data_IF_413927716178
#
_entry.id   IF_413927716178
#
_cell.length_a   1.000
_cell.length_b   1.000
_cell.length_c   1.000
_cell.angle_alpha   90.00
_cell.angle_beta   90.00
_cell.angle_gamma   90.00
#
_symmetry.space_group_name_H-M   'P 1'
#
loop_
_entity.id
_entity.type
_entity.pdbx_description
1 polymer ?
#
# COMPACT_ATOMS: atom_id res chain seq x y z
N UNK A 1 -19.09 11.87 2.60
CA UNK A 1 -17.96 12.22 1.50
C UNK A 1 -16.88 12.98 3.32
N UNK A 2 -15.86 12.48 3.27
CA UNK A 2 -14.92 12.59 4.34
C UNK A 2 -14.04 11.29 4.47
N UNK A 3 -13.50 10.75 3.32
CA UNK A 3 -12.85 9.88 3.15
C UNK A 3 -11.19 9.24 4.09
N UNK A 4 -10.97 10.22 3.30
CA UNK A 4 -9.35 10.12 3.65
C UNK A 4 -8.78 10.76 5.41
N UNK A 5 -9.92 12.00 5.81
CA UNK A 5 -9.76 12.93 6.70
C UNK A 5 -9.70 11.98 8.06
N UNK A 6 -11.24 11.13 7.75
CA UNK A 6 -11.48 10.59 8.78
C UNK A 6 -11.15 9.29 9.00
N UNK A 7 -10.02 8.92 8.05
CA UNK A 7 -9.15 7.46 8.36
C UNK A 7 -7.83 7.99 9.19
N UNK A 8 -7.39 9.03 9.09
CA UNK A 8 -6.22 9.61 9.64
C UNK A 8 -6.42 9.92 11.09
N UNK A 9 -7.71 10.17 11.27
CA UNK A 9 -8.50 10.31 12.74
C UNK A 9 -8.41 9.41 13.55
N UNK A 10 -8.76 7.92 12.61
CA UNK A 10 -9.32 6.79 13.18
C UNK A 10 -7.45 6.14 13.22
N UNK A 11 -6.83 5.79 12.47
CA UNK A 11 -5.80 5.49 12.10
C UNK A 11 -5.32 5.82 13.90
N UNK A 12 -5.03 7.21 13.86
CA UNK A 12 -4.25 7.91 15.11
C UNK A 12 -4.73 7.65 16.75
N UNK A 13 -6.38 6.96 16.20
CA UNK A 13 -6.58 6.68 18.02
C UNK A 13 -6.10 5.97 18.57
N UNK A 14 -5.26 4.47 18.48
CA UNK A 14 -4.23 4.02 18.63
C UNK A 14 -3.08 4.89 19.17
N UNK A 15 -2.74 5.86 20.12
CA UNK A 15 -1.36 6.30 20.23
C UNK A 15 -0.60 5.17 19.92
N UNK A 16 -0.42 4.06 20.88
CA UNK A 16 0.94 3.07 21.04
C UNK A 16 0.75 2.24 20.27
N UNK A 17 -0.10 2.20 19.26
CA UNK A 17 0.38 1.03 17.71
C UNK A 17 0.84 2.32 16.99
N UNK A 18 1.28 3.55 17.26
CA UNK A 18 1.58 4.79 16.51
C UNK A 18 3.07 5.04 16.43
N UNK A 19 3.43 4.92 18.50
CA UNK A 19 4.70 5.02 18.81
C UNK A 19 5.70 3.48 18.56
N UNK A 20 4.78 2.11 17.96
CA UNK A 20 5.07 0.83 17.11
C UNK A 20 5.67 1.39 15.89
N UNK A 21 4.77 2.01 15.09
CA UNK A 21 5.10 2.33 13.65
C UNK A 21 5.98 3.27 13.68
N UNK A 22 6.67 3.78 14.13
CA UNK A 22 7.62 4.96 13.99
C UNK A 22 8.72 4.45 14.38
N UNK A 23 8.66 3.27 15.19
CA UNK A 23 9.75 2.52 15.50
C UNK A 23 10.72 1.56 14.64
N UNK A 24 9.17 1.21 13.79
CA UNK A 24 9.20 0.15 12.68
C UNK A 24 9.70 1.15 11.84
N UNK A 25 9.07 2.19 11.13
CA UNK A 25 10.08 2.83 10.14
C UNK A 25 11.37 3.36 10.58
N UNK A 26 11.82 3.63 11.74
CA UNK A 26 13.22 3.52 11.96
C UNK A 26 14.15 2.43 11.59
N UNK A 27 13.35 1.34 11.98
CA UNK A 27 14.45 0.51 12.11
C UNK A 27 14.28 0.03 10.66
N UNK A 28 13.42 0.11 10.21
CA UNK A 28 13.46 -0.05 8.29
C UNK A 28 14.28 0.58 7.63
N UNK A 29 14.23 2.11 7.80
CA UNK A 29 15.36 2.87 7.52
C UNK A 29 16.71 2.77 7.61
N UNK A 30 17.36 2.83 8.81
CA UNK A 30 18.36 2.16 9.49
C UNK A 30 18.91 1.15 8.80
N UNK A 31 18.07 0.01 9.11
CA UNK A 31 18.41 -1.26 8.44
C UNK A 31 18.87 -1.82 6.61
N UNK A 32 17.43 -0.44 6.14
CA UNK A 32 17.90 -0.46 4.66
C UNK A 32 18.62 0.28 4.47
N UNK A 33 18.77 1.18 5.15
CA UNK A 33 19.95 2.12 3.74
C UNK A 33 21.46 1.15 4.55
N UNK A 34 21.52 0.55 6.01
CA UNK A 34 22.99 0.13 5.72
C UNK A 34 23.72 -1.17 4.91
N UNK A 35 22.08 -1.53 4.63
CA UNK A 35 22.35 -2.55 3.43
C UNK A 35 23.00 -1.88 2.34
N UNK A 36 22.42 -0.90 1.99
CA UNK A 36 22.83 -0.77 0.71
C UNK A 36 23.78 0.13 0.27
N UNK A 37 24.52 0.72 1.74
CA UNK A 37 25.86 1.30 2.01
C UNK A 37 26.53 0.05 1.56
N UNK A 38 26.43 -0.78 2.14
CA UNK A 38 27.13 -2.23 2.36
C UNK A 38 27.33 -2.55 0.74
N UNK A 39 25.90 -2.66 -0.03
CA UNK A 39 26.35 -2.88 -1.23
C UNK A 39 26.90 -1.82 -2.60
N UNK A 40 27.29 -1.35 -1.88
CA UNK A 40 27.81 0.04 -2.50
C UNK A 40 26.74 0.65 -3.35
N UNK A 41 25.50 0.53 -3.20
CA UNK A 41 24.20 1.54 -4.38
C UNK A 41 23.91 2.50 -3.37
N UNK A 42 24.36 3.01 -1.99
CA UNK A 42 24.34 4.30 -1.60
C UNK A 42 22.87 5.22 -2.38
N UNK A 43 23.61 5.52 -3.26
CA UNK A 43 23.28 6.08 -4.37
C UNK A 43 21.66 6.28 -5.12
N UNK A 44 21.13 5.12 -5.47
CA UNK A 44 20.41 4.51 -6.38
C UNK A 44 19.21 4.04 -5.39
N UNK A 45 18.02 4.04 -5.94
CA UNK A 45 16.47 4.11 -5.34
C UNK A 45 16.35 3.37 -4.29
N UNK A 46 16.03 2.97 -3.29
CA UNK A 46 16.26 1.66 -2.01
C UNK A 46 15.12 0.48 -2.85
N UNK A 47 15.31 -0.67 -3.38
CA UNK A 47 13.74 -1.71 -3.20
C UNK A 47 15.35 -2.65 -2.79
N UNK A 48 16.16 -2.68 -2.11
CA UNK A 48 16.53 -3.87 -1.36
C UNK A 48 15.70 -5.08 -0.49
N UNK A 49 16.53 -6.05 -0.09
CA UNK A 49 15.44 -7.33 0.34
C UNK A 49 14.85 -6.81 1.71
N UNK A 50 15.30 -5.62 2.14
CA UNK A 50 14.59 -5.48 3.56
C UNK A 50 13.49 -4.82 3.58
N UNK A 51 13.66 -3.61 1.78
CA UNK A 51 12.68 -3.13 2.01
C UNK A 51 11.41 -3.91 1.51
N UNK A 52 11.62 -4.72 0.87
CA UNK A 52 10.37 -6.52 0.69
C UNK A 52 10.12 -6.40 2.05
N UNK A 53 10.59 -7.28 2.94
CA UNK A 53 10.24 -7.60 3.99
C UNK A 53 9.43 -7.07 5.06
N UNK A 54 9.75 -5.54 5.42
CA UNK A 54 9.04 -4.65 5.76
C UNK A 54 7.59 -4.12 4.80
N UNK A 55 8.02 -4.26 3.47
CA UNK A 55 6.46 -3.91 3.25
C UNK A 55 5.46 -4.67 3.01
N UNK A 56 6.05 -6.11 3.25
CA UNK A 56 5.05 -7.14 3.58
C UNK A 56 4.58 -7.15 5.28
N UNK A 57 5.31 -7.13 6.02
CA UNK A 57 5.22 -6.81 7.33
C UNK A 57 3.81 -5.76 7.63
N UNK A 58 4.26 -4.48 6.99
CA UNK A 58 3.68 -3.79 7.16
C UNK A 58 2.47 -3.71 6.38
N UNK A 59 1.84 -4.15 5.64
CA UNK A 59 1.08 -5.16 4.64
C UNK A 59 -0.18 -5.72 5.71
N UNK A 60 0.95 -7.03 5.95
CA UNK A 60 -0.02 -8.04 6.74
C UNK A 60 -0.89 -6.89 7.80
N UNK A 61 -0.23 -6.04 8.37
CA UNK A 61 -0.37 -5.38 9.65
C UNK A 61 -2.01 -4.32 9.46
N UNK A 62 -1.89 -4.00 8.37
CA UNK A 62 -2.35 -3.22 7.36
C UNK A 62 -3.61 -3.72 7.50
N UNK A 63 -3.86 -5.43 6.82
CA UNK A 63 -4.45 -6.18 6.30
C UNK A 63 -5.76 -6.88 7.36
N UNK A 64 -4.61 -6.71 8.58
CA UNK A 64 -5.13 -7.37 10.00
C UNK A 64 -6.00 -5.70 10.79
N UNK A 65 -5.48 -4.50 10.59
CA UNK A 65 -6.44 -3.49 10.71
C UNK A 65 -7.66 -3.62 10.17
N UNK A 66 -7.52 -3.56 8.96
CA UNK A 66 -9.04 -3.77 7.98
C UNK A 66 -9.67 -4.29 8.36
N UNK A 67 -9.55 -5.84 8.41
CA UNK A 67 -10.11 -6.96 9.26
C UNK A 67 -11.10 -6.41 10.42
N UNK A 68 -9.96 -6.02 11.44
CA UNK A 68 -10.85 -5.02 12.62
C UNK A 68 -12.04 -3.95 11.87
N UNK A 69 -11.33 -3.22 11.63
CA UNK A 69 -12.55 -2.43 11.03
C UNK A 69 -13.66 -2.45 10.36
N UNK A 70 -13.42 -3.15 8.81
CA UNK A 70 -14.70 -3.39 8.68
C UNK A 70 -15.80 -4.73 9.72
N UNK A 71 -15.06 -5.42 10.59
CA UNK A 71 -15.71 -6.38 11.64
C UNK A 71 -16.56 -5.86 12.38
N UNK A 72 -15.74 -4.45 12.90
CA UNK A 72 -15.95 -3.65 14.10
C UNK A 72 -15.28 -4.65 15.38
N UNK A 73 -14.18 -5.11 15.45
CA UNK A 73 -13.31 -5.97 16.53
C UNK A 73 -12.70 -5.31 17.05
N UNK A 74 -12.97 -5.39 18.34
CA UNK A 74 -11.93 -4.15 19.58
C UNK A 74 -12.24 -2.43 18.58
N UNK A 75 -13.01 -2.11 18.62
CA UNK A 75 -13.77 -0.64 18.10
C UNK A 75 -13.05 -0.83 16.79
N UNK A 76 -12.46 -1.32 16.09
CA UNK A 76 -11.95 -1.34 14.34
C UNK A 76 -10.59 -0.31 14.74
N UNK A 77 -10.20 -0.68 15.89
CA UNK A 77 -8.52 0.12 16.46
C UNK A 77 -7.13 -0.46 16.18
N UNK A 78 -6.51 0.39 15.57
CA UNK A 78 -4.91 -0.60 14.79
C UNK A 78 -4.83 -1.84 16.28
N UNK A 79 -4.62 -3.32 15.79
CA UNK A 79 -4.06 -4.02 16.55
C UNK A 79 -2.87 -4.02 17.43
N UNK A 80 -2.80 -4.90 18.48
CA UNK A 80 -1.08 -4.96 18.58
C UNK A 80 -0.99 -6.16 17.76
N UNK A 81 0.52 -6.02 17.57
CA UNK A 81 1.13 -6.49 16.55
C UNK A 81 1.16 -8.47 16.96
N UNK A 82 1.28 -8.62 18.26
CA UNK A 82 0.82 -9.86 18.84
C UNK A 82 -0.53 -10.37 18.52
N UNK A 83 -1.71 -9.56 17.82
CA UNK A 83 -3.21 -10.33 17.37
C UNK A 83 -3.11 -10.01 16.23
N UNK A 84 -2.06 -10.34 15.36
CA UNK A 84 -2.41 -10.71 14.08
C UNK A 84 -2.80 -12.30 13.70
N UNK A 85 -3.68 -12.89 12.80
CA UNK A 85 -3.79 -13.65 12.89
C UNK A 85 -3.36 -14.28 11.90
N UNK A 86 -2.98 -15.67 12.01
CA UNK A 86 -1.69 -16.07 10.47
C UNK A 86 -2.65 -16.75 9.25
N UNK A 87 -3.89 -16.77 9.24
CA UNK A 87 -4.50 -16.69 8.59
C UNK A 87 -4.20 -15.27 7.15
N UNK A 88 -4.20 -14.23 7.88
CA UNK A 88 -4.10 -13.08 7.13
C UNK A 88 -2.94 -12.90 6.53
N UNK A 89 -1.35 -13.55 7.46
CA UNK A 89 -0.10 -13.52 6.73
C UNK A 89 -0.09 -14.20 5.01
N UNK A 90 -1.42 -15.49 5.31
CA UNK A 90 -0.89 -16.36 4.02
C UNK A 90 -1.63 -15.59 2.83
N UNK A 91 -3.00 -15.29 3.39
CA UNK A 91 -3.70 -14.30 2.86
C UNK A 91 -2.91 -13.50 1.87
N UNK A 92 -2.31 -12.65 2.33
CA UNK A 92 -1.31 -11.14 2.02
C UNK A 92 -0.62 -11.58 1.10
N UNK A 93 0.01 -13.37 1.37
CA UNK A 93 1.39 -13.51 0.32
C UNK A 93 0.47 -14.24 -0.64
N UNK A 94 -0.37 -14.99 -0.75
CA UNK A 94 -1.12 -15.80 -1.63
C UNK A 94 -1.53 -14.65 -2.77
N UNK A 95 -2.10 -13.73 -2.07
CA UNK A 95 -2.74 -12.53 -3.15
C UNK A 95 -1.51 -11.28 -4.29
N UNK A 96 -0.69 -11.44 -3.33
CA UNK A 96 0.05 -10.36 -3.48
C UNK A 96 0.91 -11.08 -4.80
N UNK A 97 1.17 -12.41 -5.00
CA UNK A 97 1.64 -13.33 -5.61
C UNK A 97 1.06 -13.24 -6.56
N UNK A 98 -0.74 -13.68 -6.71
CA UNK A 98 -1.03 -13.77 -7.59
C UNK A 98 -1.72 -12.22 -8.59
N UNK A 99 -1.75 -11.81 -7.98
CA UNK A 99 -1.76 -10.47 -8.66
C UNK A 99 -0.44 -9.53 -9.45
N UNK A 100 0.59 -9.93 -8.63
CA UNK A 100 1.86 -9.51 -8.82
C UNK A 100 2.17 -10.62 -10.51
N UNK A 101 1.91 -11.55 -10.28
CA UNK A 101 2.09 -12.32 -11.88
C UNK A 101 0.88 -11.70 -13.16
N UNK A 102 -0.02 -11.33 -12.60
CA UNK A 102 -0.87 -10.53 -13.21
C UNK A 102 -0.29 -9.13 -14.15
N UNK A 103 0.54 -8.44 -12.84
CA UNK A 103 1.10 -7.18 -13.42
C UNK A 103 2.39 -7.76 -14.08
N UNK A 104 3.01 -8.45 -13.65
CA UNK A 104 4.26 -9.44 -14.42
C UNK A 104 3.87 -9.21 -15.93
N UNK A 105 3.13 -10.16 -16.22
CA UNK A 105 2.44 -10.66 -17.85
C UNK A 105 2.43 -9.34 -18.03
N UNK A 106 1.43 -8.53 -17.73
CA UNK A 106 1.12 -7.03 -18.83
C UNK A 106 2.49 -6.59 -19.11
N UNK A 107 3.56 -6.17 -18.18
CA UNK A 107 4.83 -5.30 -18.25
C UNK A 107 5.52 -6.58 -19.58
N UNK A 108 5.26 -7.92 -19.49
CA UNK A 108 5.73 -8.31 -20.44
C UNK A 108 5.27 -8.24 -21.68
N UNK A 109 3.69 -8.18 -22.26
CA UNK A 109 3.17 -7.63 -22.97
C UNK A 109 3.66 -6.25 -22.89
N UNK A 110 3.39 -5.18 -23.11
CA UNK A 110 4.55 -4.24 -22.43
C UNK A 110 5.53 -3.90 -23.47
N UNK A 111 6.63 -4.77 -23.02
CA UNK A 111 8.30 -4.98 -23.71
C UNK A 111 7.50 -6.15 -25.09
N UNK A 112 6.86 -7.08 -25.07
CA UNK A 112 6.54 -7.44 -26.24
C UNK A 112 6.39 -6.60 -27.58
N UNK A 113 5.34 -5.38 -26.80
CA UNK A 113 4.44 -4.84 -27.57
C UNK A 113 5.57 -4.18 -28.57
N UNK A 114 6.26 -3.56 -27.60
CA UNK A 114 7.21 -2.33 -28.16
C UNK A 114 8.69 -3.52 -29.11
N UNK A 115 8.63 -4.33 -28.90
CA UNK A 115 9.87 -5.40 -29.81
C UNK A 115 8.87 -5.75 -31.16
N UNK A 116 7.65 -6.15 -31.36
CA UNK A 116 6.83 -6.12 -32.15
C UNK A 116 6.78 -4.90 -32.91
N UNK A 117 6.95 -4.11 -32.44
CA UNK A 117 6.00 -2.36 -33.07
C UNK A 117 7.06 -1.55 -33.20
N UNK A 118 8.13 -1.59 -32.76
CA UNK A 118 8.89 -0.62 -32.37
C UNK A 118 8.14 0.80 -31.95
N UNK A 119 7.19 0.72 -31.42
CA UNK A 119 6.62 1.97 -31.26
C UNK A 119 6.49 2.19 -29.80
N UNK A 120 7.10 3.14 -29.26
CA UNK A 120 6.71 3.59 -27.68
C UNK A 120 5.57 3.81 -27.44
N UNK A 121 4.54 4.51 -28.03
CA UNK A 121 3.68 4.98 -27.02
C UNK A 121 2.86 3.31 -26.89
N UNK A 122 2.66 2.78 -27.70
CA UNK A 122 1.81 1.13 -27.28
C UNK A 122 2.49 0.89 -26.00
N UNK A 123 3.37 0.53 -25.71
CA UNK A 123 4.28 0.46 -23.84
C UNK A 123 3.79 1.02 -23.24
N UNK A 124 4.19 2.16 -23.17
CA UNK A 124 3.18 3.40 -22.41
C UNK A 124 2.02 3.64 -21.87
N UNK A 125 1.06 3.59 -23.28
CA UNK A 125 -0.16 3.02 -23.12
C UNK A 125 -0.58 1.91 -21.91
N UNK A 126 0.06 0.43 -22.20
CA UNK A 126 -0.42 -0.46 -21.52
C UNK A 126 -0.08 -0.46 -20.12
N UNK A 127 1.38 0.29 -19.90
CA UNK A 127 1.81 0.98 -18.53
C UNK A 127 0.83 1.80 -17.67
N UNK A 128 0.43 2.61 -18.26
CA UNK A 128 -0.84 3.82 -17.92
C UNK A 128 -2.24 2.41 -17.35
N UNK A 129 -2.47 2.17 -18.31
CA UNK A 129 -3.85 0.73 -18.45
C UNK A 129 -3.44 -0.11 -16.77
N UNK A 130 -2.41 -0.49 -16.88
CA UNK A 130 -1.85 -1.02 -15.98
C UNK A 130 -1.80 -0.64 -14.13
N UNK A 131 -1.36 0.87 -14.20
CA UNK A 131 -1.52 1.97 -13.30
C UNK A 131 -3.18 2.38 -12.85
N UNK A 132 -3.61 2.19 -13.91
CA UNK A 132 -5.53 2.74 -13.73
C UNK A 132 -5.76 1.42 -13.00
N UNK A 133 -5.76 0.18 -13.61
CA UNK A 133 -6.49 -1.12 -13.12
C UNK A 133 -5.60 -1.38 -11.50
N UNK A 134 -4.66 -1.27 -11.31
CA UNK A 134 -4.14 -1.41 -9.95
C UNK A 134 -5.35 -0.83 -8.88
N UNK A 135 -5.72 -0.03 -8.71
CA UNK A 135 -6.50 0.71 -7.91
C UNK A 135 -7.85 -0.24 -7.30
N UNK A 136 -8.28 -0.71 -7.97
CA UNK A 136 -9.25 -1.68 -7.69
C UNK A 136 -8.74 -2.81 -7.32
N UNK A 137 -7.74 -3.39 -7.47
CA UNK A 137 -7.39 -4.14 -6.36
C UNK A 137 -7.24 -4.12 -5.04
N UNK A 138 -7.14 -2.80 -4.84
CA UNK A 138 -7.44 -2.86 -3.24
C UNK A 138 -7.92 -3.27 -2.45
N UNK A 139 -9.91 -3.26 -3.80
CA UNK A 139 -11.22 -3.96 -3.31
C UNK A 139 -10.71 -5.45 -2.76
N UNK A 140 -9.96 -5.85 -3.69
CA UNK A 140 -9.86 -7.54 -3.48
C UNK A 140 -9.09 -7.27 -2.01
N UNK A 141 -8.11 -6.70 -1.65
CA UNK A 141 -7.61 -7.24 -0.54
C UNK A 141 -8.51 -6.56 1.21
N UNK A 142 -9.76 -5.46 0.85
CA UNK A 142 -10.56 -5.26 1.43
C UNK A 142 -11.87 -6.83 1.68
N UNK A 143 -12.10 -7.20 0.75
CA UNK A 143 -12.85 -8.62 0.45
C UNK A 143 -12.37 -9.49 0.87
N UNK A 144 -11.46 -9.97 0.77
CA UNK A 144 -10.13 -11.31 1.70
C UNK A 144 -10.35 -10.47 2.98
N UNK A 145 -9.73 -9.08 3.37
CA UNK A 145 -9.98 -8.73 4.77
C UNK A 145 -11.19 -8.77 5.48
N UNK A 146 -12.47 -8.96 5.37
CA UNK A 146 -14.16 -9.36 5.62
C UNK A 146 -13.77 -10.48 6.05
N UNK A 147 -13.81 -11.64 4.93
CA UNK A 147 -13.65 -13.35 5.28
C UNK A 147 -12.59 -13.74 5.18
N UNK A 148 -11.52 -13.61 5.37
CA UNK A 148 -10.42 -14.53 5.38
C UNK A 148 -10.33 -15.46 4.19
N UNK A 149 -11.29 -15.56 3.61
CA UNK A 149 -11.26 -16.07 2.16
C UNK A 149 -11.09 -15.63 0.64
N UNK A 150 -10.41 -16.58 0.33
CA UNK A 150 -9.45 -16.38 -0.98
C UNK A 150 -10.67 -16.65 -2.28
N UNK A 151 -11.90 -17.61 -1.91
CA UNK A 151 -12.53 -17.78 -3.12
C UNK A 151 -13.39 -16.80 -4.03
N UNK A 152 -12.95 -17.04 -5.36
CA UNK A 152 -13.39 -15.61 -6.56
C UNK A 152 -12.46 -14.62 -6.65
N UNK A 153 -11.73 -14.45 -5.87
CA UNK A 153 -11.20 -13.07 -5.33
C UNK A 153 -9.52 -13.39 -6.29
N UNK A 154 -9.29 -13.94 -7.41
CA UNK A 154 -8.24 -14.45 -8.52
C UNK A 154 -8.79 -14.13 -9.47
N UNK A 155 -10.27 -13.82 -10.28
CA UNK A 155 -10.56 -13.61 -11.28
C UNK A 155 -10.40 -12.25 -11.24
N UNK A 156 -9.81 -11.90 -12.31
CA UNK A 156 -8.93 -10.51 -13.06
C UNK A 156 -10.47 -10.15 -13.89
N UNK A 157 -11.81 -10.68 -14.23
CA UNK A 157 -12.84 -9.69 -14.15
C UNK A 157 -13.40 -9.50 -13.43
N UNK A 158 -13.37 -9.61 -11.84
CA UNK A 158 -13.79 -8.57 -10.52
C UNK A 158 -13.05 -7.41 -10.74
N UNK A 159 -12.06 -7.37 -11.59
CA UNK A 159 -11.21 -5.90 -11.06
C UNK A 159 -12.06 -4.89 -12.17
N UNK A 160 -12.84 -5.70 -13.35
CA UNK A 160 -13.54 -4.52 -13.92
C UNK A 160 -14.58 -4.41 -13.65
N UNK A 161 -15.68 -5.06 -12.74
CA UNK A 161 -16.68 -4.67 -12.37
C UNK A 161 -16.67 -4.09 -11.09
N UNK A 162 -15.63 -4.25 -10.09
CA UNK A 162 -15.27 -3.53 -9.63
C UNK A 162 -15.12 -2.05 -9.90
N UNK A 163 -14.01 -1.60 -11.04
CA UNK A 163 -13.95 -0.30 -11.73
C UNK A 163 -15.35 0.14 -12.18
N UNK A 164 -16.37 -0.37 -12.60
CA UNK A 164 -17.26 0.02 -13.34
C UNK A 164 -18.35 0.82 -11.91
N UNK A 165 -17.98 0.20 -10.80
CA UNK A 165 -19.49 0.38 -9.83
C UNK A 165 -18.57 1.36 -9.10
N UNK A 166 -17.13 1.31 -8.50
CA UNK A 166 -16.78 1.89 -7.78
C UNK A 166 -15.35 2.78 -8.04
N UNK A 167 -15.74 3.63 -9.52
CA UNK A 167 -14.69 4.24 -10.08
C UNK A 167 -14.70 5.82 -9.10
N UNK A 168 -15.96 6.47 -9.60
CA UNK A 168 -15.85 7.53 -8.78
C UNK A 168 -15.32 7.88 -7.50
N UNK A 169 -15.44 6.79 -6.39
CA UNK A 169 -15.14 7.13 -4.87
C UNK A 169 -13.65 6.47 -5.18
N UNK A 170 -13.44 5.76 -5.23
CA UNK A 170 -12.02 4.96 -5.62
C UNK A 170 -10.59 5.86 -5.72
N UNK A 171 -11.39 6.99 -7.51
CA UNK A 171 -10.51 7.76 -7.95
C UNK A 171 -10.34 9.17 -7.15
N UNK A 172 -11.78 9.30 -6.06
CA UNK A 172 -11.24 10.89 -5.65
C UNK A 172 -10.32 10.55 -4.41
N UNK A 173 -10.62 8.98 -3.85
CA UNK A 173 -9.67 8.85 -2.64
C UNK A 173 -8.41 8.51 -2.99
N UNK A 174 -8.06 8.23 -4.39
CA UNK A 174 -6.70 8.32 -5.03
C UNK A 174 -6.24 9.30 -5.09
N UNK A 175 -6.69 10.67 -5.30
CA UNK A 175 -6.21 12.23 -5.92
C UNK A 175 -5.85 12.50 -4.12
N UNK A 176 -6.97 12.79 -3.34
CA UNK A 176 -6.75 12.50 -2.10
C UNK A 176 -5.57 12.18 -1.62
N UNK A 177 -4.86 11.18 -1.62
CA UNK A 177 -3.61 10.50 -1.29
C UNK A 177 -2.47 10.91 -1.59
N UNK A 178 -2.70 11.14 -3.21
CA UNK A 178 -1.96 11.78 -3.95
C UNK A 178 -1.61 13.66 -3.31
N UNK A 179 -2.47 14.47 -3.52
CA UNK A 179 -2.48 15.41 -2.48
C UNK A 179 -1.83 15.64 -1.27
N UNK A 180 -2.32 14.49 -0.70
CA UNK A 180 -2.18 14.56 1.08
C UNK A 180 -0.01 14.38 1.00
N UNK A 181 -0.01 13.43 0.61
CA UNK A 181 1.47 12.64 0.15
C UNK A 181 2.26 14.05 -0.38
N UNK A 182 1.76 14.90 -1.41
CA UNK A 182 2.39 15.46 -2.04
C UNK A 182 2.50 16.80 -0.62
N UNK A 183 1.40 17.22 -0.19
CA UNK A 183 1.88 18.36 0.79
C UNK A 183 3.04 18.13 2.28
N UNK A 184 2.58 16.67 2.23
CA UNK A 184 3.79 15.78 3.14
C UNK A 184 5.56 15.85 2.48
N UNK A 185 5.61 15.52 1.61
CA UNK A 185 6.95 15.83 0.44
C UNK A 185 7.18 17.35 0.67
N UNK A 186 6.71 18.31 0.37
CA UNK A 186 6.38 20.03 0.17
C UNK A 186 7.10 19.83 1.52
N UNK A 187 6.44 19.90 2.61
CA UNK A 187 7.21 19.60 3.81
C UNK A 187 8.56 19.10 4.25
N UNK A 188 8.51 17.87 4.16
CA UNK A 188 9.79 17.41 4.08
C UNK A 188 11.11 18.22 3.78
N UNK A 189 10.88 18.46 2.48
CA UNK A 189 11.71 19.02 1.68
C UNK A 189 12.19 20.72 1.45
N UNK A 190 10.82 20.96 2.68
CA UNK A 190 11.57 22.39 3.40
C UNK A 190 12.58 21.97 4.36
N UNK A 191 11.89 21.35 5.56
CA UNK A 191 12.58 20.55 6.49
C UNK A 191 14.14 20.44 6.74
N UNK A 192 13.71 20.14 5.11
CA UNK A 192 15.80 19.43 4.91
C UNK A 192 16.23 20.72 4.35
N UNK A 193 15.75 21.73 3.97
CA UNK A 193 16.54 22.47 2.69
C UNK A 193 16.76 23.50 4.01
N UNK A 194 16.04 23.26 5.05
CA UNK A 194 16.45 24.53 6.29
C UNK A 194 17.50 23.99 7.21
N UNK A 195 17.23 22.48 7.65
CA UNK A 195 18.82 21.80 8.21
C UNK A 195 20.02 21.94 7.16
N UNK A 196 20.12 21.60 5.83
CA UNK A 196 21.15 21.80 5.20
C UNK A 196 21.39 23.43 5.24
N UNK A 197 21.04 24.76 5.36
CA UNK A 197 21.35 26.02 5.53
C UNK A 197 22.30 26.35 7.15
N UNK A 198 21.78 25.42 7.91
CA UNK A 198 21.90 25.45 9.05
C UNK A 198 23.16 24.74 9.25
N UNK A 199 23.74 23.93 8.40
CA UNK A 199 24.19 22.58 8.79
C UNK A 199 24.21 21.74 9.55
N UNK A 200 22.79 21.51 9.71
CA UNK A 200 22.64 20.45 10.23
C UNK A 200 22.37 18.98 10.25
N UNK A 201 22.46 19.00 8.34
CA UNK A 201 22.22 18.06 7.76
C UNK A 201 23.64 16.96 7.59
N UNK A 202 24.73 17.89 7.86
CA UNK A 202 26.21 17.01 7.75
C UNK A 202 26.42 16.21 9.22
N UNK A 203 25.57 16.50 10.36
CA UNK A 203 25.56 15.81 11.69
C UNK A 203 26.05 14.84 11.67
N UNK A 204 27.35 13.69 12.45
CA UNK A 204 27.15 12.67 12.73
C UNK A 204 27.42 11.78 11.09
N UNK A 205 28.30 12.12 10.40
CA UNK A 205 28.79 11.34 9.04
C UNK A 205 29.21 9.79 9.52
N UNK A 206 28.13 9.13 8.61
CA UNK A 206 28.39 7.50 8.51
C UNK A 206 29.04 6.68 7.38
N UNK A 207 28.59 7.29 6.52
CA UNK A 207 29.91 6.95 5.49
C UNK A 207 29.51 8.46 4.07
N UNK A 208 30.92 8.33 2.89
CA UNK A 208 30.71 9.30 1.79
C UNK A 208 29.40 9.90 1.63
N UNK A 209 29.33 11.40 2.39
CA UNK A 209 28.06 12.64 2.06
C UNK A 209 26.56 11.98 2.75
N UNK A 210 26.46 10.70 3.65
CA UNK A 210 25.52 10.12 4.25
C UNK A 210 25.84 10.43 6.01
N UNK A 211 24.94 10.76 6.30
CA UNK A 211 24.53 11.44 7.71
C UNK A 211 23.61 11.17 8.70
N UNK A 212 23.36 11.32 10.23
CA UNK A 212 22.41 11.07 11.25
C UNK A 212 21.18 11.23 10.76
N UNK A 213 21.56 12.41 10.10
CA UNK A 213 20.20 13.39 9.71
C UNK A 213 19.33 12.84 8.65
N UNK A 214 20.22 12.52 7.49
CA UNK A 214 20.03 11.37 6.79
C UNK A 214 18.49 10.20 6.87
N UNK A 215 19.11 9.79 7.97
CA UNK A 215 18.56 8.41 8.46
C UNK A 215 17.30 9.03 9.26
N UNK A 216 17.14 9.65 10.15
CA UNK A 216 15.89 10.32 10.41
C UNK A 216 15.13 10.58 9.89
N UNK A 217 15.65 11.93 8.48
CA UNK A 217 14.64 11.97 7.57
C UNK A 217 14.11 11.03 6.51
N UNK A 218 15.03 9.96 6.21
CA UNK A 218 13.78 8.63 5.85
C UNK A 218 13.33 8.06 7.18
N UNK A 219 13.50 7.77 7.94
CA UNK A 219 12.48 7.45 8.72
C UNK A 219 11.47 8.39 9.02
N UNK A 220 10.89 9.54 8.96
CA UNK A 220 10.02 10.26 8.80
C UNK A 220 9.17 10.12 7.32
N UNK A 221 10.23 9.97 6.75
CA UNK A 221 9.10 9.99 4.96
C UNK A 221 8.49 8.24 5.05
N UNK A 222 9.06 7.34 5.95
CA UNK A 222 9.12 5.91 5.95
C UNK A 222 7.57 5.65 6.79
N UNK A 223 7.71 6.56 8.10
CA UNK A 223 6.66 6.42 8.87
C UNK A 223 5.57 7.53 8.18
N UNK A 224 5.35 8.31 7.36
CA UNK A 224 4.61 9.29 6.49
C UNK A 224 4.16 8.43 5.75
N UNK A 225 4.90 7.86 4.75
CA UNK A 225 4.14 6.32 3.68
C UNK A 225 3.61 5.22 4.30
N UNK A 226 3.94 4.79 5.94
CA UNK A 226 3.27 4.24 6.60
C UNK A 226 2.05 4.07 6.06
N UNK A 227 1.82 5.62 7.50
CA UNK A 227 0.50 5.80 7.90
C UNK A 227 0.05 6.18 6.70
N UNK A 228 0.19 6.84 5.64
CA UNK A 228 -0.51 7.05 4.44
C UNK A 228 -1.13 5.87 3.75
N UNK A 229 -0.15 5.44 3.18
CA UNK A 229 -0.28 4.73 2.00
C UNK A 229 -1.13 2.93 2.33
N UNK A 230 -0.33 2.55 3.64
CA UNK A 230 -1.01 1.23 4.28
C UNK A 230 -2.20 1.47 5.07
N UNK A 231 -2.38 2.69 5.81
CA UNK A 231 -3.17 2.14 6.92
C UNK A 231 -4.87 3.71 6.29
N UNK A 232 -4.16 4.67 6.21
CA UNK A 232 -5.43 5.85 6.17
C UNK A 232 -6.02 5.32 4.46
N UNK A 233 -5.05 4.96 3.36
CA UNK A 233 -5.61 5.01 1.93
C UNK A 233 -6.49 4.01 2.29
N UNK A 234 -6.08 2.67 2.53
CA UNK A 234 -7.01 1.49 2.66
C UNK A 234 -8.50 1.56 3.13
N UNK A 235 -8.08 2.26 4.34
CA UNK A 235 -9.08 2.76 5.22
C UNK A 235 -10.72 3.44 4.66
N UNK A 236 -9.76 4.38 4.10
CA UNK A 236 -10.77 5.41 3.31
C UNK A 236 -11.53 5.14 1.91
N UNK A 237 -11.21 3.92 1.74
CA UNK A 237 -12.14 3.01 0.63
C UNK A 237 -13.20 1.94 1.57
N UNK A 238 -13.27 1.56 2.60
CA UNK A 238 -14.57 0.73 3.69
C UNK A 238 -15.71 1.36 3.16
N UNK A 239 -15.86 2.57 2.97
CA UNK A 239 -17.16 2.88 2.89
C UNK A 239 -17.76 2.63 1.54
N UNK A 240 -16.71 2.86 0.07
CA UNK A 240 -17.61 2.83 -0.84
C UNK A 240 -17.15 1.09 -0.93
N UNK A 241 -16.15 0.15 -0.17
CA UNK A 241 -16.36 -0.88 -0.53
C UNK A 241 -17.54 -1.72 0.20
N UNK A 242 -18.30 -1.40 1.15
CA UNK A 242 -19.74 -1.63 2.04
C UNK A 242 -20.48 -1.58 1.21
N UNK A 243 -21.04 -0.04 0.47
CA UNK A 243 -21.86 0.35 -0.54
C UNK A 243 -22.09 -0.36 -1.93
N UNK A 244 -20.72 -0.81 -2.31
CA UNK A 244 -20.61 -0.75 -3.77
C UNK A 244 -20.01 -1.91 -4.48
N UNK A 245 -19.16 -2.47 -3.34
CA UNK A 245 -18.56 -3.83 -4.19
C UNK A 245 -19.07 -5.24 -3.20
N UNK A 246 -19.35 -5.22 -1.84
CA UNK A 246 -20.04 -6.33 -1.04
C UNK A 246 -21.10 -6.64 -1.69
N UNK A 247 -21.95 -5.90 -2.04
CA UNK A 247 -23.86 -6.34 -2.37
C UNK A 247 -22.92 -6.97 -4.04
N UNK A 248 -21.97 -6.95 -4.78
CA UNK A 248 -21.87 -7.75 -5.79
C UNK A 248 -21.11 -8.92 -5.60
N UNK A 249 -20.00 -9.33 -5.00
CA UNK A 249 -19.50 -9.88 -4.02
C UNK A 249 -20.73 -11.22 -3.46
N UNK A 250 -21.44 -11.16 -2.83
CA UNK A 250 -22.52 -11.59 -2.17
C UNK A 250 -23.54 -11.87 -3.51
N UNK A 251 -23.77 -11.42 -4.57
CA UNK A 251 -24.62 -12.07 -5.71
C UNK A 251 -23.88 -12.69 -6.40
N UNK A 252 -22.84 -12.47 -6.73
CA UNK A 252 -21.96 -13.83 -7.25
C UNK A 252 -21.69 -14.88 -6.49
N UNK A 253 -21.65 -14.82 -5.09
CA UNK A 253 -21.55 -16.20 -4.23
C UNK A 253 -23.12 -17.37 -4.92
N UNK A 254 -24.01 -16.28 -4.54
CA UNK A 254 -25.70 -16.77 -4.43
C UNK A 254 -25.30 -17.31 -6.06
N UNK A 255 -25.45 -16.93 -6.93
CA UNK A 255 -25.52 -17.28 -8.26
C UNK A 255 -24.35 -18.98 -8.71
N UNK A 256 -23.28 -18.62 -8.28
CA UNK A 256 -22.49 -20.26 -8.19
C UNK A 256 -22.92 -20.96 -7.01
N UNK A 257 -23.41 -20.73 -6.01
CA UNK A 257 -23.84 -21.76 -5.13
C UNK A 257 -25.51 -22.60 -5.88
N UNK A 258 -26.20 -21.78 -6.67
CA UNK A 258 -27.29 -21.95 -8.08
C UNK A 258 -26.69 -23.02 -8.54
N UNK A 259 -25.67 -23.14 -9.48
CA UNK A 259 -24.82 -23.77 -10.37
C UNK A 259 -24.16 -24.65 -10.26
N UNK A 260 -23.94 -25.01 -8.45
CA UNK A 260 -22.98 -26.69 -8.49
C UNK A 260 -24.21 -27.36 -7.74
N UNK A 261 -25.38 -26.91 -7.79
CA UNK A 261 -26.59 -27.87 -7.39
C UNK A 261 -27.48 -28.21 -8.35
N UNK A 262 -27.01 -28.15 -10.02
CA UNK A 262 -27.75 -28.76 -10.96
C UNK A 262 -26.62 -29.44 -11.69
#
# INVERSE_FOLDING_TARGET
MSGIIDSYKKVFENKQAHVWLAIVALIWSVTSTLLDIKLGNGDTPKNNIIDLIFSLLIGVYSLQFIHNAINNINNGLLPSIKEVQPKIIWGMIKLNIVWGIYAVLVLILAFISYIATHLLFLPILIVLALLILSAPVYYIFLAYAEDLNTKGLYNIAQIFSFFKVAYKPLYINVCLYILTTLAALIIYIMVYVVAGLIGIDEIGMITKDYYVMDIIMNAIASYILIITWYFAYPYSLIPSYKENIRPLLKKTECFSQEEEVQ
#
